data_IF_482511850599
#
_entry.id   IF_482511850599
#
_cell.length_a   1.000
_cell.length_b   1.000
_cell.length_c   1.000
_cell.angle_alpha   90.00
_cell.angle_beta   90.00
_cell.angle_gamma   90.00
#
_symmetry.space_group_name_H-M   'P 1'
#
loop_
_entity.id
_entity.type
_entity.pdbx_description
1 polymer ?
#
# COMPACT_ATOMS: atom_id res chain seq x y z
N UNK A 1 23.63 -37.13 8.38
CA UNK A 1 23.35 -36.06 9.45
C UNK A 1 23.55 -36.79 10.67
N UNK A 2 24.60 -36.91 11.85
CA UNK A 2 24.25 -37.47 12.85
C UNK A 2 23.54 -36.60 13.78
N UNK A 3 23.41 -37.20 15.19
CA UNK A 3 21.92 -37.00 15.88
C UNK A 3 22.70 -35.62 16.58
N UNK A 4 23.69 -35.38 17.09
CA UNK A 4 24.38 -34.43 17.43
C UNK A 4 24.01 -32.93 16.29
N UNK A 5 24.24 -33.34 15.03
CA UNK A 5 24.09 -32.49 13.99
C UNK A 5 22.52 -31.71 13.35
N UNK A 6 21.40 -32.90 14.31
CA UNK A 6 20.22 -32.69 14.01
C UNK A 6 19.80 -31.70 15.65
N UNK A 7 20.12 -32.16 16.52
CA UNK A 7 20.40 -31.10 17.82
C UNK A 7 20.81 -30.11 18.00
N UNK A 8 22.09 -30.05 17.11
CA UNK A 8 22.40 -28.51 16.90
C UNK A 8 21.90 -27.48 15.82
N UNK A 9 20.61 -28.18 14.85
CA UNK A 9 20.51 -27.26 13.95
C UNK A 9 18.61 -27.05 14.57
N UNK A 10 18.09 -27.81 15.63
CA UNK A 10 17.05 -27.48 16.25
C UNK A 10 16.84 -26.67 17.36
N UNK A 11 18.43 -26.42 17.97
CA UNK A 11 18.68 -25.44 19.00
C UNK A 11 19.13 -24.02 18.25
N UNK A 12 20.21 -23.93 17.10
CA UNK A 12 20.14 -23.17 16.65
C UNK A 12 18.42 -22.05 15.95
N UNK A 13 17.46 -22.95 15.14
CA UNK A 13 16.30 -22.81 14.82
C UNK A 13 15.51 -21.73 15.90
N UNK A 14 15.68 -22.97 17.34
CA UNK A 14 14.87 -22.32 18.39
C UNK A 14 15.34 -20.77 18.86
N UNK A 15 16.63 -20.74 19.20
CA UNK A 15 17.77 -19.62 19.34
C UNK A 15 17.12 -18.57 18.47
N UNK A 16 17.30 -18.54 16.77
CA UNK A 16 16.52 -17.80 16.20
C UNK A 16 15.26 -17.27 16.16
N UNK A 17 14.08 -17.94 16.40
CA UNK A 17 12.77 -17.97 16.63
C UNK A 17 12.45 -16.80 17.88
N UNK A 18 13.33 -17.16 19.05
CA UNK A 18 13.07 -16.62 21.00
C UNK A 18 14.03 -15.22 20.34
N UNK A 19 15.47 -15.36 19.44
CA UNK A 19 16.00 -13.65 19.36
C UNK A 19 14.82 -12.63 18.77
N UNK A 20 14.57 -13.53 17.70
CA UNK A 20 13.03 -12.75 16.49
C UNK A 20 11.98 -11.88 17.45
N UNK A 21 11.56 -12.96 18.31
CA UNK A 21 10.73 -13.09 19.06
C UNK A 21 10.62 -11.75 20.14
N UNK A 22 12.02 -12.03 21.46
CA UNK A 22 12.09 -11.72 22.32
C UNK A 22 13.08 -10.35 22.15
N UNK A 23 13.59 -10.21 21.70
CA UNK A 23 14.86 -9.20 21.28
C UNK A 23 14.58 -8.14 19.88
N UNK A 24 14.14 -8.85 18.78
CA UNK A 24 14.20 -8.25 17.32
C UNK A 24 13.08 -7.08 17.39
N UNK A 25 11.58 -8.00 17.72
CA UNK A 25 10.00 -7.86 17.58
C UNK A 25 9.93 -6.57 18.88
N UNK A 26 9.94 -6.68 20.07
CA UNK A 26 9.91 -5.45 20.94
C UNK A 26 10.82 -4.62 20.00
N UNK A 27 11.99 -4.23 20.04
CA UNK A 27 12.63 -3.43 19.45
C UNK A 27 12.00 -2.57 18.47
N UNK A 28 11.23 -3.61 17.37
CA UNK A 28 10.61 -2.85 16.12
C UNK A 28 9.16 -2.81 16.83
N UNK A 29 9.20 -2.78 17.54
CA UNK A 29 7.75 -2.42 18.14
C UNK A 29 7.91 -1.28 18.71
N UNK A 30 9.21 -0.48 19.54
CA UNK A 30 9.77 0.21 20.32
C UNK A 30 10.39 1.27 19.18
N UNK A 31 10.93 1.10 18.13
CA UNK A 31 10.77 2.09 17.09
C UNK A 31 9.93 1.94 16.92
N UNK A 32 8.84 1.57 15.76
CA UNK A 32 7.90 2.08 15.50
C UNK A 32 6.89 3.19 16.57
N UNK A 33 6.95 3.09 17.53
CA UNK A 33 6.28 3.99 18.53
C UNK A 33 7.11 5.34 18.98
N UNK A 34 8.85 5.48 18.48
CA UNK A 34 9.30 6.54 19.14
C UNK A 34 10.08 7.08 18.35
N UNK A 35 9.39 6.45 16.51
CA UNK A 35 10.19 6.95 15.61
C UNK A 35 9.55 8.24 15.27
N UNK A 36 11.18 8.95 14.61
CA UNK A 36 10.85 10.33 14.65
C UNK A 36 11.43 10.51 12.59
N UNK A 37 10.47 11.17 11.91
CA UNK A 37 11.23 11.73 10.82
C UNK A 37 12.34 12.05 10.79
N UNK A 38 13.38 11.47 9.86
CA UNK A 38 14.53 12.58 9.76
C UNK A 38 14.74 13.55 9.33
N UNK A 39 15.49 14.34 9.46
CA UNK A 39 15.87 16.04 9.12
C UNK A 39 16.45 16.18 8.42
N UNK A 40 16.19 16.85 6.84
CA UNK A 40 16.77 16.87 5.35
C UNK A 40 16.66 18.00 5.06
N UNK A 41 16.73 18.95 5.95
CA UNK A 41 17.06 20.55 5.64
C UNK A 41 18.47 20.48 5.58
N UNK A 42 19.38 21.44 4.23
CA UNK A 42 20.67 21.72 3.79
C UNK A 42 20.48 20.52 3.07
N UNK A 43 20.21 19.04 3.52
CA UNK A 43 20.89 18.04 2.82
C UNK A 43 20.39 17.85 1.40
N UNK A 44 21.45 17.37 0.08
CA UNK A 44 20.67 17.12 -0.92
C UNK A 44 20.03 16.06 -1.56
N UNK A 45 18.98 16.64 -2.33
CA UNK A 45 17.87 15.48 -2.52
C UNK A 45 18.26 15.73 -4.22
N UNK A 46 18.26 14.30 -5.12
CA UNK A 46 18.09 13.93 -6.47
C UNK A 46 17.17 13.62 -6.79
N UNK A 47 16.53 14.28 -8.12
CA UNK A 47 14.74 13.34 -8.20
C UNK A 47 15.03 13.05 -9.73
N UNK A 48 15.25 11.89 -10.38
CA UNK A 48 15.27 11.55 -11.94
C UNK A 48 13.71 11.64 -12.08
N UNK A 49 13.29 12.32 -13.20
CA UNK A 49 11.79 12.74 -13.92
C UNK A 49 11.19 13.25 -13.18
N UNK A 50 11.56 14.31 -12.64
CA UNK A 50 11.61 15.19 -11.72
C UNK A 50 10.91 16.42 -11.99
N UNK A 51 10.53 16.21 -14.03
CA UNK A 51 10.06 18.25 -14.67
C UNK A 51 8.59 17.37 -14.69
N UNK A 52 7.92 16.70 -13.77
CA UNK A 52 6.50 16.64 -13.69
C UNK A 52 6.18 15.46 -13.02
N UNK A 53 4.96 15.39 -12.85
CA UNK A 53 4.17 14.60 -12.12
C UNK A 53 4.59 14.64 -10.74
N UNK A 54 4.40 13.11 -10.00
CA UNK A 54 4.93 12.70 -8.96
C UNK A 54 6.47 13.65 -8.73
N UNK A 55 7.55 13.34 -9.66
CA UNK A 55 9.03 13.56 -9.36
C UNK A 55 9.02 14.87 -8.82
N UNK A 56 8.14 16.03 -9.93
CA UNK A 56 8.03 17.47 -9.80
C UNK A 56 7.19 17.71 -7.99
N UNK A 57 6.63 16.79 -8.08
CA UNK A 57 5.54 17.11 -6.42
C UNK A 57 6.61 16.69 -5.11
N UNK A 58 7.38 15.86 -5.58
CA UNK A 58 8.21 15.79 -4.31
C UNK A 58 9.38 16.75 -4.19
N UNK A 59 9.86 17.23 -5.37
CA UNK A 59 10.88 18.00 -5.16
C UNK A 59 10.51 19.39 -4.78
N UNK A 60 9.14 19.72 -5.19
CA UNK A 60 8.66 21.14 -4.18
C UNK A 60 8.94 20.90 -3.00
N UNK A 61 8.10 19.67 -2.44
CA UNK A 61 7.47 19.36 -0.66
C UNK A 61 9.57 19.33 -0.31
N UNK A 62 9.73 18.84 -0.66
CA UNK A 62 11.59 18.60 -0.05
C UNK A 62 12.40 20.01 -0.07
N UNK A 63 12.00 20.76 -1.16
CA UNK A 63 12.57 22.12 -1.31
C UNK A 63 12.17 23.47 -0.59
N UNK A 64 10.51 23.10 -0.68
CA UNK A 64 9.74 24.31 -0.20
C UNK A 64 9.40 24.05 1.20
N UNK A 65 8.95 22.63 1.99
CA UNK A 65 8.63 22.14 3.24
C UNK A 65 9.65 21.76 4.52
N UNK A 66 10.63 21.01 3.36
CA UNK A 66 11.83 20.77 4.00
C UNK A 66 13.18 21.13 3.76
N UNK A 67 13.35 21.96 3.31
CA UNK A 67 14.23 22.70 3.02
C UNK A 67 15.91 22.28 2.26
N UNK A 68 15.37 21.32 1.79
CA UNK A 68 16.10 20.16 1.35
C UNK A 68 17.01 21.02 -0.04
N UNK A 69 17.81 20.67 -0.53
CA UNK A 69 18.71 20.97 -1.60
C UNK A 69 18.27 20.21 -2.69
N UNK A 70 17.63 20.65 -3.71
CA UNK A 70 16.94 19.41 -4.73
C UNK A 70 17.50 19.70 -6.13
N UNK A 71 18.11 18.54 -6.76
CA UNK A 71 18.89 18.17 -7.62
C UNK A 71 17.75 17.24 -8.48
N UNK A 72 17.14 18.43 -9.74
CA UNK A 72 16.32 18.18 -11.08
C UNK A 72 16.48 17.06 -11.87
N UNK A 73 16.90 15.96 -12.19
CA UNK A 73 17.43 15.31 -13.75
C UNK A 73 16.01 15.04 -14.40
N UNK A 74 15.78 15.38 -15.66
CA UNK A 74 14.80 15.15 -16.32
C UNK A 74 15.76 15.14 -17.97
N UNK A 75 15.10 14.37 -19.14
CA UNK A 75 15.30 14.08 -20.20
C UNK A 75 14.78 15.32 -20.82
N UNK A 76 13.74 16.01 -20.40
CA UNK A 76 13.61 17.03 -21.02
C UNK A 76 13.55 18.57 -19.90
N UNK A 77 15.03 19.10 -20.28
CA UNK A 77 15.46 20.20 -19.75
C UNK A 77 14.61 21.30 -19.48
N UNK A 78 13.75 21.54 -20.15
CA UNK A 78 12.80 22.80 -20.25
C UNK A 78 11.76 22.70 -19.40
N UNK A 79 11.31 21.14 -18.77
CA UNK A 79 10.68 20.98 -17.92
C UNK A 79 10.94 21.27 -16.32
N UNK A 80 12.26 20.70 -16.12
CA UNK A 80 13.17 20.36 -15.22
C UNK A 80 13.59 22.00 -14.94
N UNK A 81 14.06 23.08 -15.61
CA UNK A 81 13.86 24.31 -15.19
C UNK A 81 12.94 24.86 -14.81
N UNK A 82 11.49 24.74 -15.56
CA UNK A 82 10.18 25.55 -14.97
C UNK A 82 9.93 25.05 -14.16
N UNK A 83 9.93 23.93 -13.61
CA UNK A 83 9.66 23.39 -11.79
C UNK A 83 10.63 24.27 -11.14
N UNK A 84 12.80 24.16 -11.12
CA UNK A 84 13.56 24.28 -10.48
C UNK A 84 13.29 25.91 -10.31
N UNK A 85 13.07 26.58 -11.38
CA UNK A 85 12.97 28.09 -10.93
C UNK A 85 11.12 28.64 -10.74
N UNK A 86 10.38 27.81 -10.51
CA UNK A 86 9.27 28.07 -9.66
C UNK A 86 9.44 27.73 -8.29
N UNK A 87 10.20 26.76 -7.88
CA UNK A 87 11.08 26.63 -6.78
C UNK A 87 11.81 27.61 -6.39
N UNK A 88 12.82 28.32 -6.75
CA UNK A 88 13.83 29.23 -6.78
C UNK A 88 12.85 30.83 -5.96
N UNK A 89 11.73 30.89 -6.98
CA UNK A 89 10.84 31.87 -6.73
C UNK A 89 10.20 31.87 -5.34
N UNK A 90 10.08 30.98 -4.76
CA UNK A 90 9.39 30.78 -3.50
C UNK A 90 10.47 30.41 -2.35
N UNK A 91 11.41 30.57 -2.89
CA UNK A 91 12.72 31.09 -1.62
C UNK A 91 13.60 28.87 -1.34
N UNK A 92 12.54 28.31 -2.10
CA UNK A 92 13.71 26.81 -2.00
C UNK A 92 14.87 26.93 -2.87
N UNK A 93 15.93 25.78 -2.85
CA UNK A 93 16.78 25.34 -3.27
C UNK A 93 16.49 24.42 -4.26
N UNK A 94 16.56 24.53 -5.78
CA UNK A 94 16.26 23.93 -6.32
C UNK A 94 17.51 23.77 -7.97
N UNK A 95 17.90 22.79 -8.58
CA UNK A 95 18.79 23.38 -9.67
C UNK A 95 18.16 22.05 -11.02
N UNK A 96 18.36 22.30 -12.00
CA UNK A 96 17.85 21.28 -13.09
C UNK A 96 18.90 20.65 -13.64
N UNK A 97 18.95 19.98 -14.36
CA UNK A 97 20.08 18.97 -14.88
C UNK A 97 19.19 18.16 -16.08
N UNK A 98 19.83 17.78 -17.80
CA UNK A 98 19.34 17.64 -18.34
C UNK A 98 20.07 15.99 -18.03
N UNK A 99 19.55 14.73 -18.02
CA UNK A 99 19.92 14.19 -18.05
C UNK A 99 18.45 12.48 -18.54
N UNK A 100 19.53 11.86 -19.79
CA UNK A 100 18.96 10.36 -20.14
C UNK A 100 19.48 9.27 -18.97
N UNK A 101 18.47 8.55 -17.89
CA UNK A 101 19.11 7.55 -16.81
C UNK A 101 19.16 6.57 -18.14
N UNK A 102 19.21 6.37 -19.25
CA UNK A 102 19.94 5.26 -20.19
C UNK A 102 21.30 5.41 -20.06
N UNK A 103 21.56 6.70 -20.36
CA UNK A 103 23.43 6.49 -20.45
C UNK A 103 23.85 6.72 -18.89
N UNK A 104 25.14 6.45 -18.77
CA UNK A 104 25.64 6.27 -17.28
C UNK A 104 26.67 7.41 -17.69
N UNK A 105 26.97 7.56 -18.68
CA UNK A 105 28.07 8.85 -19.14
C UNK A 105 27.20 10.18 -18.46
N UNK A 106 25.68 10.28 -19.18
CA UNK A 106 24.95 11.63 -18.51
C UNK A 106 25.04 11.73 -16.96
N UNK A 107 24.68 10.32 -16.49
CA UNK A 107 24.63 9.83 -14.94
C UNK A 107 25.44 10.68 -14.05
N UNK A 108 26.61 9.88 -14.28
CA UNK A 108 27.98 10.77 -14.01
C UNK A 108 28.69 11.99 -14.10
N UNK A 109 28.48 12.61 -14.69
CA UNK A 109 28.39 14.29 -15.60
C UNK A 109 27.56 14.85 -14.99
N UNK A 110 26.17 14.49 -14.30
CA UNK A 110 25.32 15.39 -13.48
C UNK A 110 26.10 14.66 -12.30
N UNK A 111 26.28 13.67 -11.91
CA UNK A 111 26.67 13.46 -10.57
C UNK A 111 27.68 14.55 -9.64
N UNK A 112 28.79 14.60 -10.94
CA UNK A 112 30.06 15.74 -10.85
C UNK A 112 29.14 17.12 -10.39
N UNK A 113 28.43 17.51 -11.44
CA UNK A 113 28.26 18.59 -11.05
C UNK A 113 27.06 18.92 -10.30
N UNK A 114 26.44 17.92 -9.56
CA UNK A 114 25.69 18.02 -8.44
C UNK A 114 26.70 18.12 -7.51
N UNK A 115 27.22 17.62 -7.21
CA UNK A 115 28.33 17.56 -5.93
C UNK A 115 29.30 18.56 -6.17
N UNK A 116 29.77 19.34 -7.43
CA UNK A 116 30.10 20.63 -7.20
C UNK A 116 29.46 22.31 -6.71
N UNK A 117 27.60 21.85 -7.12
CA UNK A 117 27.13 22.69 -6.65
C UNK A 117 26.48 22.97 -5.37
N UNK A 118 26.37 21.44 -4.63
CA UNK A 118 25.67 21.26 -3.68
C UNK A 118 26.96 20.37 -2.83
N UNK A 119 28.36 20.12 -3.23
CA UNK A 119 28.97 19.66 -1.75
C UNK A 119 28.95 18.11 -2.15
N UNK A 120 27.17 17.45 -1.86
CA UNK A 120 27.29 15.89 -1.52
C UNK A 120 26.05 15.75 -1.92
N UNK A 121 25.86 14.62 -2.13
CA UNK A 121 24.22 13.71 -2.68
C UNK A 121 24.06 12.95 -1.31
N UNK A 122 22.64 12.93 -0.77
CA UNK A 122 22.16 12.42 0.77
C UNK A 122 20.84 11.46 0.10
N UNK A 123 20.42 11.62 -0.91
CA UNK A 123 19.60 10.90 -1.20
C UNK A 123 19.28 11.20 -2.77
N UNK A 124 18.95 9.42 -3.17
CA UNK A 124 18.65 9.60 -4.63
C UNK A 124 16.83 9.01 -4.72
N UNK A 125 15.70 9.99 -5.87
CA UNK A 125 14.94 9.30 -6.32
C UNK A 125 15.14 8.46 -7.28
N UNK A 126 15.02 7.77 -8.07
CA UNK A 126 14.66 6.53 -8.92
C UNK A 126 13.28 6.51 -9.33
N UNK A 127 12.82 8.02 -10.21
CA UNK A 127 11.39 8.32 -10.31
C UNK A 127 10.94 8.24 -11.86
N UNK A 128 12.10 7.97 -12.61
CA UNK A 128 12.06 8.30 -14.07
C UNK A 128 11.76 7.01 -14.40
N UNK A 129 10.82 6.79 -15.09
CA UNK A 129 9.80 5.94 -16.20
C UNK A 129 9.43 6.45 -17.63
N UNK A 130 8.61 5.17 -18.33
CA UNK A 130 7.98 5.44 -19.43
C UNK A 130 6.87 4.65 -19.23
N UNK A 131 6.02 4.94 -20.11
CA UNK A 131 4.41 3.66 -19.73
C UNK A 131 4.32 3.30 -21.17
N UNK A 132 4.25 2.06 -21.47
CA UNK A 132 3.53 1.84 -22.69
C UNK A 132 2.26 0.86 -22.39
N UNK A 133 1.53 0.61 -22.71
CA UNK A 133 -0.28 0.04 -22.36
C UNK A 133 -1.10 -0.55 -23.55
N UNK A 134 -0.56 -1.87 -24.05
CA UNK A 134 -1.40 -2.10 -24.92
C UNK A 134 -1.88 -3.77 -24.73
N UNK A 135 -2.48 -4.51 -25.47
CA UNK A 135 -2.28 -5.74 -25.27
C UNK A 135 -0.52 -6.32 -25.95
N UNK A 136 -0.24 -7.44 -25.76
CA UNK A 136 0.97 -7.99 -26.04
C UNK A 136 1.47 -8.09 -27.49
N UNK A 137 0.56 -8.41 -28.18
CA UNK A 137 0.91 -8.85 -29.35
C UNK A 137 0.47 -7.58 -30.59
N UNK A 138 0.44 -6.12 -29.60
CA UNK A 138 0.35 -4.97 -29.84
C UNK A 138 1.80 -3.69 -29.93
N UNK A 139 2.26 -4.38 -29.26
CA UNK A 139 3.24 -3.69 -28.39
C UNK A 139 4.66 -4.32 -29.54
N UNK A 140 5.82 -3.52 -29.97
CA UNK A 140 6.30 -3.69 -30.35
C UNK A 140 8.25 -4.25 -29.73
N UNK A 141 8.91 -4.52 -30.18
CA UNK A 141 10.04 -5.23 -29.18
C UNK A 141 10.70 -3.80 -29.07
N UNK A 142 11.02 -2.63 -29.95
CA UNK A 142 11.33 -1.58 -29.50
C UNK A 142 10.67 -0.68 -27.93
N UNK A 143 9.48 -1.10 -27.85
CA UNK A 143 8.54 -0.21 -27.18
C UNK A 143 9.07 -0.93 -25.91
N UNK A 144 9.13 -2.76 -25.53
CA UNK A 144 9.15 -3.33 -24.92
C UNK A 144 10.40 -3.55 -24.50
N UNK A 145 11.80 -3.22 -24.94
CA UNK A 145 13.15 -3.15 -24.84
C UNK A 145 12.99 -1.34 -24.52
N UNK A 146 12.30 -0.41 -25.16
CA UNK A 146 12.77 0.97 -24.25
C UNK A 146 12.42 0.99 -22.61
N UNK A 147 11.01 0.47 -22.68
CA UNK A 147 9.99 -0.08 -21.31
C UNK A 147 11.54 -0.20 -20.55
N UNK A 148 12.05 -1.31 -20.72
CA UNK A 148 12.89 -1.97 -19.46
C UNK A 148 14.51 -1.20 -19.56
N UNK A 149 15.23 -0.47 -20.76
CA UNK A 149 16.11 0.41 -20.51
C UNK A 149 16.15 1.73 -19.80
N UNK A 150 14.40 2.28 -19.68
CA UNK A 150 14.11 4.02 -18.84
C UNK A 150 13.62 2.91 -17.56
N UNK A 151 13.14 2.08 -17.24
CA UNK A 151 12.76 1.65 -16.24
C UNK A 151 13.48 0.92 -15.39
N UNK A 152 14.60 -0.01 -15.58
CA UNK A 152 14.88 -0.83 -15.28
C UNK A 152 16.65 -0.22 -15.00
N UNK A 153 16.77 -0.41 -16.35
CA UNK A 153 18.27 0.09 -16.38
C UNK A 153 18.63 1.52 -15.98
N UNK A 154 17.91 2.30 -16.35
CA UNK A 154 17.81 3.26 -15.67
C UNK A 154 17.76 3.68 -14.16
N UNK A 155 17.24 2.83 -13.52
CA UNK A 155 17.25 2.62 -12.37
C UNK A 155 18.20 2.24 -11.50
N UNK A 156 18.85 1.32 -11.98
CA UNK A 156 20.35 0.85 -12.25
C UNK A 156 21.39 1.92 -12.20
N UNK A 157 21.59 2.29 -13.23
CA UNK A 157 22.38 3.30 -13.78
C UNK A 157 22.87 3.93 -12.72
N UNK A 158 21.31 5.04 -12.01
CA UNK A 158 21.41 6.40 -11.13
C UNK A 158 22.18 5.59 -10.22
N UNK A 159 21.55 4.48 -9.23
CA UNK A 159 22.12 3.85 -7.98
C UNK A 159 23.40 3.50 -8.39
N UNK A 160 24.04 2.87 -9.61
CA UNK A 160 25.40 3.06 -9.49
C UNK A 160 26.56 3.88 -9.57
N UNK A 161 25.87 5.49 -10.43
CA UNK A 161 26.16 6.34 -10.56
C UNK A 161 26.41 7.37 -9.12
N UNK A 162 25.65 7.08 -7.93
CA UNK A 162 26.21 7.39 -7.11
C UNK A 162 26.07 6.54 -5.06
N UNK A 163 26.30 5.45 -5.42
CA UNK A 163 26.26 4.53 -4.45
C UNK A 163 27.77 4.48 -4.25
N UNK A 164 28.74 4.29 -5.56
CA UNK A 164 29.95 4.51 -4.34
C UNK A 164 30.83 6.01 -3.46
N UNK A 165 30.23 7.14 -3.36
CA UNK A 165 30.10 8.40 -2.84
C UNK A 165 28.96 7.63 -1.26
N UNK A 166 28.03 7.12 -1.53
CA UNK A 166 27.20 6.46 -0.04
C UNK A 166 27.74 5.39 0.48
N UNK A 167 28.97 4.69 0.04
CA UNK A 167 29.50 3.85 0.19
C UNK A 167 31.19 4.27 1.41
N UNK A 168 31.56 5.25 0.37
CA UNK A 168 32.60 5.90 1.02
C UNK A 168 32.71 6.57 2.54
N UNK A 169 31.24 6.70 2.78
CA UNK A 169 30.50 7.64 4.20
C UNK A 169 29.94 6.46 4.64
N UNK A 170 29.40 5.37 4.42
CA UNK A 170 28.42 4.71 4.94
C UNK A 170 26.99 5.45 5.40
N UNK A 171 26.05 6.39 4.46
CA UNK A 171 25.83 7.22 4.93
C UNK A 171 24.84 7.77 3.24
N UNK A 172 23.73 7.12 3.66
CA UNK A 172 22.72 7.62 2.05
C UNK A 172 21.08 6.48 2.00
N UNK A 173 20.19 7.31 1.28
CA UNK A 173 19.57 6.89 1.05
C UNK A 173 19.17 6.74 -0.53
N UNK A 174 19.13 5.50 -1.24
CA UNK A 174 18.30 5.14 -2.04
C UNK A 174 16.68 4.74 -2.01
N UNK A 175 16.32 5.46 -2.73
CA UNK A 175 14.73 5.56 -3.27
C UNK A 175 14.20 5.11 -4.69
N UNK A 176 13.66 4.08 -4.72
CA UNK A 176 12.98 3.91 -6.01
C UNK A 176 11.33 3.85 -5.97
N UNK A 177 10.61 4.44 -6.89
CA UNK A 177 9.44 4.55 -7.82
C UNK A 177 8.68 3.03 -8.19
N UNK A 178 8.45 2.37 -7.78
CA UNK A 178 7.79 1.00 -8.42
C UNK A 178 6.53 1.62 -8.56
N UNK A 179 5.57 0.27 -8.18
CA UNK A 179 3.80 0.70 -8.54
C UNK A 179 3.41 -0.66 -7.71
N UNK A 180 1.87 -0.74 -7.57
CA UNK A 180 1.07 -1.76 -7.29
C UNK A 180 1.56 -2.94 -8.24
N UNK A 181 1.55 -2.35 -9.37
CA UNK A 181 1.92 -3.08 -10.93
C UNK A 181 3.71 -3.90 -10.30
N UNK A 182 4.14 -4.06 -9.43
CA UNK A 182 5.39 -4.47 -9.25
C UNK A 182 5.03 -5.83 -8.19
N UNK A 183 3.62 -5.73 -7.77
CA UNK A 183 3.08 -7.09 -7.51
C UNK A 183 1.81 -7.94 -8.42
N UNK A 184 1.18 -6.95 -9.18
CA UNK A 184 0.02 -7.35 -9.60
C UNK A 184 0.68 -7.34 -11.14
N UNK A 185 0.36 -7.73 -12.10
CA UNK A 185 0.16 -8.17 -13.86
C UNK A 185 -1.72 -7.39 -14.10
N UNK A 186 -1.23 -6.70 -14.99
CA UNK A 186 -2.82 -6.09 -15.67
C UNK A 186 -2.64 -6.32 -17.37
N UNK A 187 -3.69 -5.95 -17.59
CA UNK A 187 -4.18 -6.82 -19.42
C UNK A 187 -3.14 -6.48 -19.83
N UNK A 188 -2.87 -5.17 -20.39
CA UNK A 188 -2.22 -3.95 -21.23
C UNK A 188 -1.02 -3.95 -20.55
N UNK A 189 -0.28 -4.54 -19.34
CA UNK A 189 0.73 -3.68 -18.60
C UNK A 189 1.99 -4.55 -19.35
N UNK A 190 1.84 -5.43 -20.02
CA UNK A 190 3.50 -6.53 -20.78
C UNK A 190 4.40 -5.42 -20.60
N UNK A 191 4.41 -4.14 -21.26
CA UNK A 191 5.83 -3.55 -21.05
C UNK A 191 6.14 -2.95 -19.76
N UNK A 192 4.80 -2.60 -19.51
CA UNK A 192 5.23 -1.93 -17.77
C UNK A 192 5.53 -2.16 -16.46
N UNK A 193 4.48 -3.33 -15.94
CA UNK A 193 4.53 -4.50 -15.25
C UNK A 193 5.49 -5.34 -14.90
N UNK A 194 6.29 -5.77 -15.58
CA UNK A 194 7.65 -6.57 -15.55
C UNK A 194 8.69 -5.57 -15.24
N UNK A 195 8.61 -4.52 -15.77
CA UNK A 195 9.94 -3.42 -15.47
C UNK A 195 9.51 -2.95 -13.66
N UNK A 196 8.54 -2.63 -13.29
CA UNK A 196 7.91 -2.59 -12.39
C UNK A 196 8.48 -3.52 -10.92
N UNK A 197 8.22 -4.89 -11.63
CA UNK A 197 8.66 -6.36 -10.54
C UNK A 197 10.14 -5.75 -10.50
N UNK A 198 11.12 -5.90 -11.46
CA UNK A 198 12.15 -5.96 -11.78
C UNK A 198 12.60 -4.76 -10.79
N UNK A 199 12.20 -3.97 -10.73
CA UNK A 199 12.64 -2.53 -9.42
C UNK A 199 12.16 -2.70 -8.07
N UNK A 200 11.54 -3.98 -7.80
CA UNK A 200 11.24 -4.33 -6.70
C UNK A 200 12.45 -5.09 -6.38
N UNK A 201 12.77 -6.17 -6.99
CA UNK A 201 13.91 -7.02 -7.22
C UNK A 201 15.37 -6.53 -7.15
N UNK A 202 15.44 -5.57 -7.71
CA UNK A 202 16.79 -4.68 -7.51
C UNK A 202 16.72 -3.93 -6.13
N UNK A 203 15.67 -3.76 -5.73
CA UNK A 203 15.69 -2.84 -4.32
C UNK A 203 15.45 -3.93 -3.41
N UNK A 204 15.56 -5.08 -3.28
CA UNK A 204 15.60 -6.47 -2.68
C UNK A 204 17.01 -6.74 -2.77
N UNK A 205 17.64 -7.14 -3.78
CA UNK A 205 19.19 -7.66 -3.57
C UNK A 205 19.85 -6.57 -3.08
N UNK A 206 20.31 -4.72 -3.49
CA UNK A 206 20.73 -4.18 -2.82
C UNK A 206 20.79 -3.94 -1.66
N UNK A 207 19.47 -3.80 -1.28
CA UNK A 207 19.34 -3.93 0.20
C UNK A 207 20.23 -5.50 1.13
N UNK A 208 19.88 -6.63 0.32
CA UNK A 208 20.42 -7.48 1.27
C UNK A 208 22.02 -7.43 1.24
N UNK A 209 22.52 -6.97 0.06
CA UNK A 209 24.24 -6.37 -0.65
C UNK A 209 24.88 -5.17 0.96
N UNK A 210 23.70 -4.62 1.01
CA UNK A 210 24.75 -3.52 2.00
C UNK A 210 24.24 -3.71 3.48
N UNK A 211 23.35 -4.97 3.35
CA UNK A 211 23.39 -5.88 5.07
C UNK A 211 24.40 -6.73 5.09
N UNK A 212 24.96 -7.26 3.96
CA UNK A 212 25.54 -8.01 4.03
C UNK A 212 27.44 -8.14 4.00
N UNK A 213 27.16 -6.71 3.58
CA UNK A 213 28.39 -6.06 3.94
C UNK A 213 28.92 -5.18 5.22
N UNK A 214 27.55 -4.65 5.74
CA UNK A 214 27.93 -4.41 6.63
C UNK A 214 27.29 -2.41 6.88
N UNK A 215 27.04 -2.11 5.49
CA UNK A 215 27.05 -0.92 5.01
C UNK A 215 25.60 -0.06 5.75
N UNK A 216 25.08 -0.43 7.17
CA UNK A 216 24.34 0.07 7.93
C UNK A 216 23.32 1.05 7.63
N UNK A 217 24.07 2.21 7.43
CA UNK A 217 23.93 3.95 7.09
C UNK A 217 23.20 4.13 5.55
N UNK A 218 23.39 2.97 4.80
CA UNK A 218 22.88 3.07 3.38
C UNK A 218 21.28 2.70 3.40
N UNK A 219 20.52 3.12 3.94
CA UNK A 219 19.16 2.94 3.67
C UNK A 219 18.47 2.86 1.83
N UNK A 220 17.30 2.03 2.17
CA UNK A 220 16.63 1.68 0.74
C UNK A 220 15.33 1.81 0.90
N UNK A 221 14.72 2.52 0.10
CA UNK A 221 12.92 2.88 0.61
C UNK A 221 12.47 2.67 -1.50
N UNK A 222 11.45 1.51 -1.09
CA UNK A 222 10.78 1.01 -2.41
C UNK A 222 9.28 1.64 -2.09
N UNK A 223 8.69 2.57 -2.83
CA UNK A 223 7.56 3.00 -2.85
C UNK A 223 6.90 2.04 -4.14
N UNK A 224 5.43 1.78 -3.47
CA UNK A 224 4.63 1.39 -4.53
C UNK A 224 3.37 2.19 -4.62
N UNK A 225 3.24 3.22 -5.35
CA UNK A 225 1.83 3.84 -5.79
C UNK A 225 0.59 3.30 -6.35
N UNK A 226 -0.38 2.96 -6.15
CA UNK A 226 -1.24 3.13 -6.94
C UNK A 226 -2.01 4.22 -7.84
N UNK A 227 -3.12 3.77 -8.75
CA UNK A 227 -2.94 4.96 -9.72
C UNK A 227 -3.32 6.52 -9.57
N UNK A 228 -2.18 6.70 -10.11
CA UNK A 228 -2.23 8.71 -9.77
C UNK A 228 -2.05 9.41 -10.93
N UNK A 229 -3.29 10.28 -10.73
CA UNK A 229 -3.55 11.32 -11.85
C UNK A 229 -2.31 12.55 -12.37
N UNK A 230 -1.18 11.74 -13.09
CA UNK A 230 -0.10 12.30 -14.02
C UNK A 230 -0.66 12.63 -15.06
N UNK A 231 0.30 13.16 -15.98
CA UNK A 231 0.17 13.51 -17.21
C UNK A 231 0.75 12.09 -18.21
N UNK A 232 1.28 11.88 -17.72
CA UNK A 232 1.82 9.99 -18.26
C UNK A 232 0.62 9.20 -17.80
N UNK A 233 -0.15 9.47 -17.20
CA UNK A 233 -1.75 8.64 -17.31
C UNK A 233 -2.62 9.15 -18.33
N UNK A 234 -2.93 10.34 -17.86
CA UNK A 234 -3.68 11.41 -18.53
C UNK A 234 -3.62 11.49 -19.85
N UNK A 235 -2.10 12.01 -20.17
CA UNK A 235 -2.28 12.03 -21.65
C UNK A 235 -1.97 10.38 -22.50
N UNK A 236 -2.02 9.20 -22.02
CA UNK A 236 -2.89 8.10 -22.62
C UNK A 236 -4.87 8.43 -23.07
N UNK A 237 -4.85 8.60 -21.98
CA UNK A 237 -6.29 8.91 -21.78
C UNK A 237 -6.92 7.63 -21.11
N UNK A 238 -6.01 7.07 -20.50
CA UNK A 238 -6.52 6.38 -19.33
C UNK A 238 -7.41 6.69 -18.52
N UNK A 239 -8.69 6.00 -18.04
CA UNK A 239 -9.17 6.08 -16.94
C UNK A 239 -9.14 4.74 -16.06
N UNK A 240 -8.49 4.80 -15.23
CA UNK A 240 -8.19 3.53 -14.65
C UNK A 240 -9.41 3.70 -13.52
N UNK A 241 -10.51 2.37 -13.46
CA UNK A 241 -11.22 2.34 -12.64
C UNK A 241 -11.25 0.80 -11.38
N UNK A 242 -11.99 1.50 -10.30
CA UNK A 242 -11.59 0.12 -9.36
C UNK A 242 -12.81 0.33 -8.50
N UNK A 243 -13.72 -0.75 -7.99
CA UNK A 243 -14.90 -0.87 -7.60
C UNK A 243 -14.73 0.22 -6.31
N UNK A 244 -13.36 -0.18 -5.62
CA UNK A 244 -12.98 -0.10 -4.12
C UNK A 244 -11.97 1.18 -3.83
N UNK A 245 -11.33 0.88 -4.70
CA UNK A 245 -9.91 2.02 -4.52
C UNK A 245 -9.93 3.42 -5.54
N UNK A 246 -9.91 4.57 -5.10
CA UNK A 246 -10.45 5.78 -6.30
C UNK A 246 -8.69 5.87 -6.69
N UNK A 247 -8.72 6.67 -7.84
CA UNK A 247 -7.83 7.60 -8.50
C UNK A 247 -7.13 8.42 -7.40
N UNK A 248 -5.68 8.41 -6.86
CA UNK A 248 -5.03 9.41 -6.27
C UNK A 248 -4.64 10.56 -7.02
N UNK A 249 -4.50 11.71 -6.12
CA UNK A 249 -3.79 12.66 -6.74
C UNK A 249 -2.85 12.81 -6.46
N UNK A 250 -2.06 13.68 -7.60
CA UNK A 250 -0.37 13.78 -7.37
C UNK A 250 -0.02 13.93 -6.18
N UNK A 251 -0.62 15.25 -5.15
CA UNK A 251 -0.11 16.05 -4.25
C UNK A 251 -0.25 14.49 -2.85
N UNK A 252 -1.68 14.02 -2.82
CA UNK A 252 -1.50 12.28 -1.67
C UNK A 252 -0.31 11.65 -1.92
N UNK A 253 0.04 11.13 -3.10
CA UNK A 253 0.73 10.29 -3.50
C UNK A 253 2.05 10.72 -3.08
N UNK A 254 2.48 12.03 -3.64
CA UNK A 254 3.79 13.01 -2.94
C UNK A 254 4.15 12.76 -1.69
N UNK A 255 3.04 13.63 -1.30
CA UNK A 255 3.14 13.84 0.29
C UNK A 255 3.40 12.73 0.89
N UNK A 256 2.40 11.25 0.98
CA UNK A 256 2.88 10.02 1.48
C UNK A 256 4.36 9.20 0.93
N UNK A 257 4.85 9.66 -0.35
CA UNK A 257 6.53 8.97 -0.70
C UNK A 257 7.13 9.93 0.17
N UNK A 258 7.11 11.11 0.10
CA UNK A 258 8.05 12.22 1.17
C UNK A 258 8.26 11.69 2.20
N UNK A 259 7.13 11.53 3.01
CA UNK A 259 7.17 10.89 4.56
C UNK A 259 7.52 9.57 4.48
N UNK A 260 7.15 8.55 3.83
CA UNK A 260 8.01 7.09 3.76
C UNK A 260 9.82 7.52 3.75
N UNK A 261 9.77 8.42 3.09
CA UNK A 261 11.47 8.79 2.96
C UNK A 261 12.13 9.25 3.71
N UNK A 262 11.15 10.08 4.43
CA UNK A 262 11.55 10.89 5.75
C UNK A 262 11.60 9.99 7.03
N UNK A 263 10.82 9.06 6.92
CA UNK A 263 10.41 7.45 7.84
C UNK A 263 11.72 6.74 7.91
N UNK A 264 12.53 6.40 6.77
CA UNK A 264 13.44 5.27 6.21
C UNK A 264 12.19 4.01 5.91
N UNK A 265 11.40 4.17 5.53
CA UNK A 265 10.55 2.94 5.26
C UNK A 265 11.35 2.38 3.93
N UNK A 266 11.11 0.50 4.56
CA UNK A 266 12.30 -0.14 3.48
C UNK A 266 10.66 0.00 2.28
N UNK A 267 9.50 -0.24 2.49
CA UNK A 267 8.41 -0.56 1.72
C UNK A 267 7.15 0.29 1.83
N UNK A 268 6.89 1.32 1.27
CA UNK A 268 5.43 2.09 1.49
C UNK A 268 4.46 1.72 0.10
N UNK A 269 3.61 0.94 0.81
CA UNK A 269 2.15 0.65 -0.26
C UNK A 269 1.24 2.15 -0.27
N UNK A 270 1.18 2.82 -1.02
CA UNK A 270 0.21 4.52 -1.53
C UNK A 270 -0.55 4.14 -2.49
N UNK A 271 -2.07 4.29 -2.08
CA UNK A 271 -2.18 4.16 0.02
C UNK A 271 -1.95 3.25 0.54
N UNK A 272 -1.50 2.97 2.20
CA UNK A 272 -1.23 1.95 3.10
C UNK A 272 -1.73 0.34 2.70
N UNK A 273 -3.17 0.84 2.98
CA UNK A 273 -4.47 -0.41 2.60
C UNK A 273 -3.76 -1.41 1.73
N UNK A 274 -3.34 -1.18 0.80
CA UNK A 274 -3.52 -1.91 -0.24
C UNK A 274 -2.31 -3.31 -0.46
N UNK A 275 -1.28 -2.66 0.88
CA UNK A 275 -0.14 -3.85 1.07
C UNK A 275 -0.67 -5.22 1.80
N UNK A 276 -2.24 -5.05 1.79
CA UNK A 276 -2.28 -6.57 2.29
C UNK A 276 -3.19 -7.17 1.48
N UNK A 277 -3.47 -6.62 0.57
CA UNK A 277 -4.00 -7.39 -0.93
C UNK A 277 -2.76 -7.73 -1.63
N UNK A 278 -1.48 -6.77 -1.80
CA UNK A 278 -0.54 -7.66 -1.84
C UNK A 278 0.18 -9.14 -1.83
N UNK A 279 0.24 -8.31 -0.18
CA UNK A 279 0.60 -9.58 0.60
C UNK A 279 -0.19 -11.05 0.72
N UNK A 280 -1.62 -10.61 0.63
CA UNK A 280 -2.63 -11.59 0.45
C UNK A 280 -2.58 -12.38 -1.03
N UNK A 281 -2.41 -12.19 -2.33
CA UNK A 281 -2.27 -12.40 -3.28
C UNK A 281 -1.40 -14.05 -3.58
N UNK A 282 -0.45 -13.97 -2.92
CA UNK A 282 0.58 -15.27 -2.79
C UNK A 282 -0.12 -16.29 -1.77
N UNK A 283 -0.89 -16.32 -0.74
CA UNK A 283 -2.14 -16.98 0.03
C UNK A 283 -3.47 -17.48 -0.82
N UNK A 284 -3.78 -17.00 -1.87
CA UNK A 284 -4.92 -16.68 -2.89
C UNK A 284 -4.60 -18.00 -3.70
N UNK A 285 -5.66 -18.94 -3.98
CA UNK A 285 -5.26 -20.01 -5.12
C UNK A 285 -5.97 -19.60 -6.42
N UNK A 286 -5.49 -19.93 -7.33
CA UNK A 286 -5.66 -19.48 -8.99
C UNK A 286 -7.07 -19.03 -9.04
N UNK A 287 -8.65 -19.63 -9.06
CA UNK A 287 -9.49 -19.68 -9.08
C UNK A 287 -10.08 -18.32 -8.37
N UNK A 288 -9.53 -18.29 -7.02
CA UNK A 288 -10.11 -17.07 -5.97
C UNK A 288 -9.36 -15.80 -6.46
N UNK A 289 -8.12 -15.96 -7.06
CA UNK A 289 -7.39 -14.55 -7.93
C UNK A 289 -8.56 -14.01 -9.23
N UNK A 290 -8.21 -14.64 -9.46
CA UNK A 290 -9.92 -14.66 -11.27
C UNK A 290 -10.83 -14.05 -10.41
N UNK A 291 -11.02 -14.27 -9.74
CA UNK A 291 -12.67 -14.25 -8.94
C UNK A 291 -12.30 -12.58 -8.10
N UNK A 292 -11.32 -12.59 -7.48
CA UNK A 292 -11.15 -11.40 -6.62
C UNK A 292 -10.29 -10.34 -7.59
N UNK A 293 -9.87 -10.58 -9.00
CA UNK A 293 -9.69 -9.42 -10.24
C UNK A 293 -11.14 -8.89 -10.72
N UNK A 294 -12.17 -9.81 -10.53
CA UNK A 294 -13.48 -9.38 -11.55
C UNK A 294 -13.95 -8.71 -10.18
N UNK A 295 -14.29 -9.06 -8.89
CA UNK A 295 -15.19 -8.41 -8.28
C UNK A 295 -14.12 -7.04 -7.75
N UNK A 296 -12.69 -6.91 -7.93
CA UNK A 296 -12.50 -5.33 -7.57
C UNK A 296 -12.85 -4.31 -8.75
N UNK A 297 -12.62 -5.13 -10.25
CA UNK A 297 -13.04 -4.78 -11.14
C UNK A 297 -12.48 -3.22 -11.77
N UNK A 298 -10.66 -3.45 -11.58
CA UNK A 298 -10.14 -2.97 -11.73
C UNK A 298 -9.76 -3.06 -13.47
N UNK A 299 -10.24 -2.04 -14.21
CA UNK A 299 -9.90 -1.45 -15.47
C UNK A 299 -8.69 -0.86 -15.80
N UNK A 300 -8.23 -1.02 -16.96
CA UNK A 300 -7.41 0.02 -17.35
C UNK A 300 -7.91 -0.44 -18.84
N UNK A 301 -8.71 0.67 -19.59
CA UNK A 301 -9.13 1.21 -21.05
C UNK A 301 -8.19 2.62 -21.73
N UNK A 302 -7.58 2.65 -22.14
CA UNK A 302 -6.91 3.42 -23.21
C UNK A 302 -8.12 3.55 -24.48
N UNK A 303 -7.81 4.96 -24.45
CA UNK A 303 -9.24 5.49 -25.15
C UNK A 303 -8.60 5.16 -26.70
N UNK A 304 -7.45 5.27 -27.56
CA UNK A 304 -7.55 4.80 -28.83
C UNK A 304 -7.68 3.12 -28.69
N UNK A 305 -8.36 2.16 -27.72
CA UNK A 305 -8.86 0.95 -28.04
C UNK A 305 -10.47 1.10 -27.60
N UNK A 306 -10.57 2.21 -26.91
CA UNK A 306 -12.44 2.73 -26.65
C UNK A 306 -12.53 3.15 -28.38
N UNK A 307 -11.90 4.05 -28.83
CA UNK A 307 -12.30 4.44 -30.49
C UNK A 307 -12.43 3.33 -31.12
N UNK A 308 -11.45 2.16 -31.23
CA UNK A 308 -11.72 1.20 -31.96
C UNK A 308 -12.51 0.28 -31.79
N UNK A 309 -13.56 0.07 -30.63
CA UNK A 309 -14.39 -0.92 -30.11
C UNK A 309 -15.47 0.08 -29.84
N UNK A 310 -15.71 1.52 -29.69
CA UNK A 310 -17.04 2.00 -30.09
C UNK A 310 -16.99 2.15 -31.75
N UNK A 311 -15.55 2.25 -32.47
CA UNK A 311 -16.47 2.15 -34.03
C UNK A 311 -16.08 1.28 -34.58
N UNK A 312 -16.73 0.10 -34.92
CA UNK A 312 -16.35 -1.32 -35.62
C UNK A 312 -17.34 -1.39 -37.02
N UNK A 313 -17.95 -0.49 -37.41
CA UNK A 313 -18.51 -0.36 -38.24
C UNK A 313 -18.46 1.21 -38.93
N UNK A 314 -17.56 1.06 -39.79
CA UNK A 314 -17.40 1.99 -40.82
C UNK A 314 -16.33 1.47 -41.83
N UNK A 315 -16.68 0.24 -42.31
CA UNK A 315 -15.66 -0.33 -43.44
C UNK A 315 -16.78 -1.37 -44.36
N UNK A 316 -17.97 -1.18 -44.60
CA UNK A 316 -18.48 -1.85 -46.42
C UNK A 316 -19.34 -0.80 -46.59
N UNK A 317 -19.33 -1.36 -48.18
CA UNK A 317 -19.26 0.10 -49.43
C UNK A 317 -21.37 0.36 -48.99
N UNK A 318 -21.31 1.62 -49.72
CA UNK A 318 -23.06 2.14 -50.03
C UNK A 318 -24.08 1.35 -50.92
N UNK A 319 -24.92 1.44 -50.34
CA UNK A 319 -25.82 1.77 -51.75
C UNK A 319 -27.44 1.74 -50.65
N UNK A 320 -27.65 2.81 -51.51
CA UNK A 320 -28.92 3.72 -51.36
C UNK A 320 -29.87 2.84 -51.25
N UNK A 321 -31.06 3.84 -50.37
CA UNK A 321 -32.59 3.70 -51.03
C UNK A 321 -33.62 4.33 -49.85
N UNK A 322 -34.00 5.49 -49.94
CA UNK A 322 -35.21 5.49 -49.97
C UNK A 322 -36.71 5.15 -49.08
N UNK A 323 -37.24 5.22 -47.75
CA UNK A 323 -38.50 6.29 -47.63
C UNK A 323 -38.84 6.85 -46.38
N UNK A 324 -39.59 8.07 -46.42
CA UNK A 324 -40.50 8.31 -45.01
C UNK A 324 -41.76 7.43 -44.32
N UNK A 325 -41.88 7.93 -43.41
CA UNK A 325 -43.19 8.53 -42.69
C UNK A 325 -43.20 8.03 -41.79
N UNK A 326 -43.75 9.08 -41.13
CA UNK A 326 -43.78 9.29 -39.21
C UNK A 326 -45.25 8.82 -39.00
N UNK A 327 -45.64 8.88 -37.57
CA UNK A 327 -46.65 9.08 -36.46
C UNK A 327 -46.28 9.36 -35.25
N UNK A 328 -47.42 10.41 -34.72
CA UNK A 328 -47.11 11.18 -33.34
C UNK A 328 -48.17 9.97 -32.87
N UNK A 329 -48.54 9.88 -31.70
CA UNK A 329 -49.49 9.58 -30.71
C UNK A 329 -49.00 10.03 -29.22
N UNK A 330 -50.37 11.26 -28.51
CA UNK A 330 -50.22 11.90 -27.44
C UNK A 330 -51.50 11.06 -26.85
N UNK A 331 -50.92 10.69 -25.13
CA UNK A 331 -52.02 10.49 -24.23
C UNK A 331 -51.92 10.91 -23.20
N UNK A 332 -52.68 11.56 -22.66
CA UNK A 332 -52.79 11.99 -21.09
C UNK A 332 -53.01 11.54 -20.30
N UNK A 333 -52.48 10.68 -19.30
CA UNK A 333 -53.26 9.87 -17.95
C UNK A 333 -52.40 11.10 -16.53
N UNK A 334 -53.58 11.27 -15.91
CA UNK A 334 -53.52 12.25 -14.57
C UNK A 334 -52.52 11.28 -13.41
N UNK A 335 -51.53 11.82 -13.16
CA UNK A 335 -50.32 11.18 -11.90
C UNK A 335 -50.40 11.74 -10.59
N UNK A 336 -51.74 12.34 -10.25
CA UNK A 336 -51.75 13.26 -8.91
C UNK A 336 -52.04 12.96 -7.69
N UNK A 337 -51.84 11.68 -7.68
CA UNK A 337 -52.48 10.91 -6.44
C UNK A 337 -51.96 9.85 -5.79
N UNK A 338 -51.09 9.32 -6.43
CA UNK A 338 -50.01 8.28 -6.40
C UNK A 338 -48.80 8.31 -5.46
N UNK A 339 -48.20 9.21 -5.65
CA UNK A 339 -47.09 9.96 -5.04
C UNK A 339 -46.98 9.85 -3.75
N UNK A 340 -47.89 10.60 -3.19
CA UNK A 340 -48.08 10.92 -1.37
C UNK A 340 -48.24 10.14 -0.94
N UNK A 341 -48.74 8.72 -1.36
CA UNK A 341 -48.76 7.35 -0.69
C UNK A 341 -47.93 6.72 -0.30
N UNK A 342 -46.93 7.39 -1.56
CA UNK A 342 -45.74 6.17 -1.92
C UNK A 342 -44.42 6.55 -1.44
N UNK A 343 -44.55 7.95 -1.31
CA UNK A 343 -43.72 8.78 -0.27
C UNK A 343 -43.68 8.41 1.42
N UNK A 344 -45.23 8.44 1.46
CA UNK A 344 -45.29 8.46 3.05
C UNK A 344 -45.32 6.23 3.20
N UNK A 345 -45.08 5.48 2.77
CA UNK A 345 -44.95 4.33 2.96
C UNK A 345 -43.04 4.44 2.96
N UNK A 346 -42.98 4.78 2.09
CA UNK A 346 -41.07 4.74 2.22
C UNK A 346 -40.24 5.68 3.80
N UNK A 347 -40.78 6.70 4.10
CA UNK A 347 -40.27 7.25 5.23
C UNK A 347 -39.83 6.15 6.68
N UNK A 348 -40.62 5.21 6.83
CA UNK A 348 -40.15 4.34 8.32
C UNK A 348 -39.24 3.27 7.38
N UNK A 349 -38.97 2.57 6.33
CA UNK A 349 -38.31 2.43 5.52
C UNK A 349 -37.01 2.73 5.38
N UNK A 350 -36.88 3.81 4.77
CA UNK A 350 -35.85 4.48 4.89
C UNK A 350 -35.08 5.14 6.23
N UNK A 351 -36.31 5.35 7.02
CA UNK A 351 -35.66 5.41 8.58
C UNK A 351 -34.84 3.79 9.33
N UNK A 352 -35.35 2.66 8.66
CA UNK A 352 -35.01 1.53 8.81
C UNK A 352 -33.72 1.05 8.17
N UNK A 353 -33.30 1.35 7.18
CA UNK A 353 -32.09 1.42 6.33
C UNK A 353 -31.19 2.16 6.81
N UNK A 354 -31.27 3.65 7.03
CA UNK A 354 -30.68 4.53 7.90
C UNK A 354 -30.11 3.95 9.13
N UNK A 355 -30.26 3.48 10.23
CA UNK A 355 -30.21 2.78 11.02
C UNK A 355 -29.49 1.67 11.16
N UNK A 356 -29.84 0.56 10.10
CA UNK A 356 -28.84 -0.47 10.20
C UNK A 356 -27.08 0.13 10.44
N UNK A 357 -26.12 -0.63 10.57
CA UNK A 357 -24.36 -0.04 11.03
C UNK A 357 -24.11 -0.63 9.65
N UNK A 358 -23.83 0.27 8.81
CA UNK A 358 -23.32 0.21 7.51
C UNK A 358 -22.28 -1.30 7.38
N UNK A 359 -22.58 -1.88 6.35
CA UNK A 359 -22.05 -3.16 6.08
C UNK A 359 -20.16 -3.15 5.59
N UNK A 360 -19.78 -1.86 5.31
CA UNK A 360 -18.33 -1.90 5.21
C UNK A 360 -17.87 -1.18 6.59
N UNK A 361 -18.25 -1.17 7.60
CA UNK A 361 -17.72 -0.67 9.27
C UNK A 361 -17.06 -1.90 9.91
N UNK A 362 -17.02 -2.96 9.18
CA UNK A 362 -16.39 -4.50 9.79
C UNK A 362 -15.36 -4.59 9.38
N UNK A 363 -14.23 -4.87 10.60
CA UNK A 363 -12.26 -4.61 10.23
C UNK A 363 -11.55 -3.39 9.67
N UNK A 364 -12.58 -2.15 9.99
CA UNK A 364 -12.19 -0.85 9.52
C UNK A 364 -11.38 -0.46 11.33
N UNK A 365 -10.62 -0.93 11.78
CA UNK A 365 -9.82 -0.96 13.32
C UNK A 365 -8.79 -0.80 12.71
N UNK A 366 -7.27 0.56 13.34
CA UNK A 366 -6.20 0.19 13.11
C UNK A 366 -5.59 -0.65 14.04
N UNK A 367 -6.24 -1.99 14.41
CA UNK A 367 -5.53 -3.03 15.54
C UNK A 367 -5.96 -4.69 15.19
N UNK A 368 -5.77 -4.35 13.53
CA UNK A 368 -5.42 -6.13 13.05
C UNK A 368 -4.21 -6.11 14.13
N UNK A 369 -3.13 -5.73 14.45
CA UNK A 369 -2.31 -6.30 15.90
C UNK A 369 -2.63 -6.60 16.68
N UNK A 370 -3.89 -5.96 17.20
CA UNK A 370 -4.46 -6.20 18.64
C UNK A 370 -5.12 -7.66 18.69
N UNK A 371 -5.58 -7.57 17.38
CA UNK A 371 -6.17 -9.49 16.95
C UNK A 371 -5.02 -10.37 16.66
N UNK A 372 -4.34 -9.64 16.23
CA UNK A 372 -3.06 -11.14 16.16
C UNK A 372 -2.31 -10.84 17.45
N UNK A 373 -2.23 -9.84 17.80
CA UNK A 373 -1.09 -10.24 19.06
C UNK A 373 -1.79 -10.65 20.75
N UNK A 374 -3.11 -10.74 20.55
CA UNK A 374 -4.30 -11.39 21.79
C UNK A 374 -3.99 -12.78 20.95
N UNK A 375 -3.79 -13.38 20.23
CA UNK A 375 -3.74 -14.42 19.18
C UNK A 375 -2.49 -15.06 19.48
N UNK A 376 -1.49 -14.31 19.56
CA UNK A 376 -0.09 -14.65 19.50
C UNK A 376 0.47 -14.82 21.50
N UNK A 377 -0.66 -14.03 21.90
CA UNK A 377 -0.14 -14.15 23.73
C UNK A 377 -1.49 -15.61 24.55
N UNK A 378 -2.33 -15.70 23.49
CA UNK A 378 -2.91 -16.80 24.27
C UNK A 378 -2.70 -18.69 23.45
N UNK A 379 -1.60 -18.29 22.41
CA UNK A 379 -0.57 -19.16 21.85
C UNK A 379 0.65 -19.35 22.71
N UNK A 380 1.19 -18.51 22.95
CA UNK A 380 2.20 -18.11 23.93
C UNK A 380 1.95 -18.52 25.25
N UNK A 381 0.76 -18.23 25.86
CA UNK A 381 0.34 -18.43 27.19
C UNK A 381 0.50 -19.94 27.38
N UNK A 382 -0.26 -20.46 26.04
CA UNK A 382 -0.15 -21.92 25.70
C UNK A 382 0.90 -22.72 26.22
N UNK A 383 1.59 -22.09 25.01
CA UNK A 383 3.12 -22.96 25.61
C UNK A 383 3.58 -22.63 26.51
N UNK A 384 3.82 -21.93 27.39
CA UNK A 384 4.27 -21.64 28.85
C UNK A 384 3.51 -22.55 30.14
N UNK A 385 1.89 -22.33 29.46
CA UNK A 385 1.79 -23.93 30.30
C UNK A 385 1.62 -24.95 29.75
N UNK A 386 1.73 -25.19 28.88
CA UNK A 386 1.36 -27.09 28.79
C UNK A 386 2.33 -27.62 27.82
N UNK A 387 3.70 -26.53 27.38
CA UNK A 387 4.56 -26.62 27.00
C UNK A 387 6.59 -26.71 27.86
N UNK A 388 6.30 -26.14 28.83
CA UNK A 388 7.81 -25.57 29.92
C UNK A 388 8.87 -25.78 29.15
N UNK A 389 9.14 -27.23 29.19
CA UNK A 389 10.31 -28.10 28.72
C UNK A 389 10.93 -27.46 27.69
N UNK A 390 10.23 -26.50 26.87
CA UNK A 390 10.86 -26.13 25.51
C UNK A 390 11.80 -24.95 25.87
N UNK A 391 11.47 -24.48 27.00
CA UNK A 391 12.36 -23.29 27.79
C UNK A 391 13.70 -23.77 28.26
N UNK A 392 13.42 -25.03 28.84
CA UNK A 392 14.87 -25.28 28.78
C UNK A 392 15.77 -25.31 27.83
N UNK A 393 15.02 -26.06 26.70
CA UNK A 393 15.77 -26.25 25.63
C UNK A 393 16.71 -24.90 24.70
N UNK A 394 15.88 -23.93 24.85
CA UNK A 394 16.68 -22.94 24.56
C UNK A 394 17.53 -21.93 25.50
N UNK A 395 18.62 -21.35 25.13
CA UNK A 395 19.73 -20.52 25.70
C UNK A 395 19.45 -19.07 25.76
N UNK A 396 18.52 -18.69 26.60
CA UNK A 396 18.00 -17.36 26.71
C UNK A 396 18.67 -16.62 28.32
N UNK A 397 19.51 -17.25 28.84
CA UNK A 397 19.69 -17.02 30.50
C UNK A 397 19.01 -17.28 30.82
N UNK A 398 18.51 -16.26 31.72
CA UNK A 398 17.46 -15.88 33.04
C UNK A 398 15.94 -16.48 32.74
N UNK A 399 16.15 -15.47 31.26
CA UNK A 399 14.38 -15.52 31.06
C UNK A 399 13.81 -16.39 31.08
N UNK A 400 14.78 -17.86 30.40
CA UNK A 400 14.42 -19.15 29.81
C UNK A 400 13.75 -19.86 31.45
N UNK A 401 14.87 -19.63 32.67
CA UNK A 401 14.55 -20.13 33.95
C UNK A 401 13.29 -19.98 34.43
N UNK A 402 12.81 -18.55 34.23
CA UNK A 402 12.36 -17.91 34.82
C UNK A 402 10.74 -18.64 33.92
N UNK A 403 10.60 -18.19 32.67
CA UNK A 403 9.57 -18.75 32.18
C UNK A 403 9.12 -20.28 32.37
N UNK A 404 10.45 -21.33 32.23
CA UNK A 404 10.18 -22.53 33.30
C UNK A 404 9.40 -22.76 34.11
N UNK A 405 9.96 -21.95 35.41
CA UNK A 405 9.70 -21.92 36.38
C UNK A 405 8.13 -21.21 36.42
N UNK A 406 7.71 -20.86 35.90
CA UNK A 406 6.31 -20.08 35.79
C UNK A 406 5.68 -21.12 34.82
N UNK A 407 5.84 -21.86 33.99
CA UNK A 407 5.32 -22.70 33.69
C UNK A 407 4.75 -23.77 34.28
N UNK A 408 6.00 -24.44 35.40
CA UNK A 408 5.92 -25.36 35.86
C UNK A 408 4.99 -25.01 37.19
N UNK A 409 5.44 -24.16 37.70
CA UNK A 409 5.29 -23.89 39.56
C UNK A 409 3.45 -23.18 39.30
N UNK A 410 3.26 -22.12 37.97
CA UNK A 410 2.22 -21.15 38.19
C UNK A 410 1.12 -21.85 36.92
N UNK A 411 1.55 -23.09 36.25
CA UNK A 411 0.35 -23.49 35.01
C UNK A 411 -1.03 -23.78 35.34
N UNK A 412 -1.06 -23.79 36.35
CA UNK A 412 -2.72 -24.27 36.88
C UNK A 412 -3.78 -22.46 36.87
N UNK A 413 -2.65 -21.51 37.33
CA UNK A 413 -3.12 -20.06 37.77
C UNK A 413 -3.06 -19.35 36.16
N UNK A 414 -2.13 -19.78 35.09
CA UNK A 414 -2.04 -19.51 33.41
C UNK A 414 -3.01 -20.35 32.90
N UNK A 415 -3.42 -21.61 33.31
CA UNK A 415 -4.91 -21.76 32.16
C UNK A 415 -5.97 -21.46 32.96
N UNK A 416 -5.72 -20.88 34.30
CA UNK A 416 -6.94 -20.16 34.74
C UNK A 416 -7.43 -18.52 33.91
N UNK A 417 -6.27 -18.53 33.87
CA UNK A 417 -6.26 -16.88 32.93
C UNK A 417 -6.44 -17.48 31.82
N UNK A 418 -5.97 -18.26 31.14
CA UNK A 418 -6.01 -18.64 29.55
C UNK A 418 -7.67 -18.71 29.42
N UNK A 419 -8.47 -19.54 30.21
CA UNK A 419 -9.67 -19.64 30.21
C UNK A 419 -10.74 -18.69 30.82
N UNK A 420 -10.53 -17.82 31.34
CA UNK A 420 -11.21 -16.59 32.06
C UNK A 420 -11.05 -15.61 30.96
N UNK A 421 -9.98 -15.38 30.07
CA UNK A 421 -10.18 -14.69 28.81
C UNK A 421 -10.75 -15.28 27.23
N UNK A 422 -10.90 -16.63 26.90
CA UNK A 422 -11.45 -17.15 26.08
C UNK A 422 -13.19 -17.13 27.04
N UNK A 423 -13.65 -17.19 27.82
CA UNK A 423 -14.98 -16.97 28.65
C UNK A 423 -15.27 -15.55 28.38
N UNK A 424 -14.30 -14.26 28.72
CA UNK A 424 -14.43 -12.99 28.16
C UNK A 424 -15.18 -13.03 26.51
N UNK A 425 -14.09 -13.40 25.79
CA UNK A 425 -13.95 -13.06 24.21
C UNK A 425 -15.60 -13.98 23.80
N UNK A 426 -15.99 -15.23 24.40
CA UNK A 426 -17.52 -15.54 24.35
C UNK A 426 -18.61 -15.13 24.41
N UNK A 427 -18.27 -14.03 26.11
CA UNK A 427 -19.39 -13.48 26.38
C UNK A 427 -19.43 -12.82 26.04
N UNK A 428 -18.84 -12.15 25.64
CA UNK A 428 -18.60 -10.76 23.57
C UNK A 428 -18.91 -10.54 23.02
N UNK A 429 -18.99 -11.85 22.35
CA UNK A 429 -19.38 -12.36 21.03
C UNK A 429 -20.36 -12.42 21.02
N UNK A 430 -21.42 -13.58 22.02
CA UNK A 430 -22.91 -13.49 22.86
C UNK A 430 -23.27 -12.16 23.01
N UNK A 431 -22.57 -11.08 23.64
CA UNK A 431 -23.06 -9.58 23.91
C UNK A 431 -23.80 -9.13 22.23
N UNK A 432 -22.76 -9.63 21.55
CA UNK A 432 -22.93 -8.91 20.07
C UNK A 432 -23.85 -9.04 19.53
N UNK A 433 -24.45 -10.76 19.47
CA UNK A 433 -25.18 -11.20 18.60
C UNK A 433 -26.62 -10.18 19.52
N UNK A 434 -26.90 -10.62 20.87
CA UNK A 434 -27.86 -9.78 21.93
C UNK A 434 -28.40 -8.28 21.20
N UNK A 435 -26.76 -7.11 20.65
CA UNK A 435 -26.82 -6.17 20.60
C UNK A 435 -27.65 -6.00 18.85
N UNK A 436 -27.15 -6.94 18.13
CA UNK A 436 -27.33 -7.32 17.13
C UNK A 436 -28.89 -7.17 16.45
N UNK A 437 -29.64 -8.03 17.47
CA UNK A 437 -30.71 -8.91 17.53
C UNK A 437 -31.76 -7.42 17.90
N UNK A 438 -31.65 -6.41 19.02
CA UNK A 438 -31.75 -5.61 19.41
C UNK A 438 -32.09 -4.27 18.43
N UNK A 439 -31.64 -4.43 17.50
CA UNK A 439 -31.59 -3.08 16.43
C UNK A 439 -31.63 -4.00 14.55
N UNK A 440 -32.12 -5.13 14.80
CA UNK A 440 -32.97 -5.50 13.75
C UNK A 440 -32.20 -5.85 12.45
N UNK A 441 -30.79 -6.18 13.08
CA UNK A 441 -29.88 -6.33 11.77
C UNK A 441 -29.93 -7.73 10.65
N UNK A 442 -29.91 -7.64 10.01
CA UNK A 442 -29.51 -9.11 8.97
C UNK A 442 -28.81 -10.09 9.86
N UNK A 443 -29.09 -11.47 9.58
CA UNK A 443 -28.53 -12.61 9.92
C UNK A 443 -27.16 -12.57 9.33
N UNK A 444 -26.32 -12.06 8.15
CA UNK A 444 -25.19 -11.93 8.12
C UNK A 444 -24.73 -10.94 8.95
N UNK A 445 -25.42 -9.18 8.88
CA UNK A 445 -24.60 -8.34 9.87
C UNK A 445 -24.52 -8.56 11.36
N UNK A 446 -25.29 -9.67 11.72
CA UNK A 446 -25.03 -10.37 13.29
C UNK A 446 -24.10 -11.25 13.12
N UNK A 447 -24.08 -11.94 12.15
CA UNK A 447 -22.62 -13.07 12.26
C UNK A 447 -21.60 -12.71 11.88
N UNK A 448 -20.93 -11.70 11.11
CA UNK A 448 -19.89 -10.97 10.95
C UNK A 448 -19.68 -10.32 12.34
N UNK A 449 -20.51 -9.85 12.81
CA UNK A 449 -20.35 -9.03 14.04
C UNK A 449 -20.18 -10.01 15.43
N UNK A 450 -20.70 -11.16 15.37
CA UNK A 450 -20.11 -12.39 16.26
C UNK A 450 -18.67 -13.00 15.95
N UNK A 451 -18.24 -13.33 14.76
CA UNK A 451 -17.14 -13.87 14.52
C UNK A 451 -15.99 -12.48 14.52
N UNK A 452 -16.34 -11.33 14.34
CA UNK A 452 -15.22 -10.04 14.64
C UNK A 452 -15.13 -10.00 15.80
N UNK A 453 -16.07 -9.47 16.87
CA UNK A 453 -15.68 -9.94 18.34
C UNK A 453 -15.25 -11.15 19.18
N UNK A 454 -15.49 -12.51 18.27
CA UNK A 454 -15.09 -13.30 19.18
C UNK A 454 -13.52 -13.68 18.95
N UNK A 455 -13.14 -13.36 17.83
CA UNK A 455 -11.78 -13.16 17.38
C UNK A 455 -11.05 -11.85 17.75
N UNK A 456 -11.73 -10.70 17.86
CA UNK A 456 -10.71 -9.11 18.19
C UNK A 456 -11.19 -8.59 19.62
N UNK A 457 -12.45 -9.03 20.34
CA UNK A 457 -12.23 -8.61 21.65
C UNK A 457 -13.02 -7.24 21.66
N UNK A 458 -12.98 -6.56 22.75
CA UNK A 458 -13.53 -5.50 23.75
C UNK A 458 -13.60 -4.59 22.38
N UNK A 459 -12.75 -3.81 21.42
CA UNK A 459 -12.35 -2.58 20.74
C UNK A 459 -13.86 -2.85 19.44
N UNK A 460 -14.69 -3.75 19.35
CA UNK A 460 -15.47 -4.12 18.46
C UNK A 460 -16.62 -4.33 18.92
N UNK A 461 -16.63 -4.61 20.14
CA UNK A 461 -18.59 -4.65 21.06
C UNK A 461 -18.50 -2.97 21.31
N UNK A 462 -17.36 -2.47 21.59
CA UNK A 462 -17.92 -1.08 21.62
C UNK A 462 -18.08 -0.21 20.89
N UNK A 463 -18.07 -0.61 19.63
CA UNK A 463 -18.64 0.14 18.23
C UNK A 463 -19.87 -0.15 18.17
N UNK A 464 -20.14 -1.21 18.66
CA UNK A 464 -21.39 -1.54 18.28
C UNK A 464 -22.27 -1.44 19.28
N UNK A 465 -21.80 -1.51 20.34
CA UNK A 465 -22.78 -0.55 21.54
C UNK A 465 -22.67 1.04 21.45
N UNK A 466 -22.01 1.65 20.72
CA UNK A 466 -22.12 2.95 20.06
C UNK A 466 -23.18 3.36 18.65
N UNK A 467 -22.71 2.31 18.28
CA UNK A 467 -24.13 2.27 17.15
C UNK A 467 -25.81 1.82 17.92
N UNK A 468 -25.33 1.08 18.68
CA UNK A 468 -26.63 0.77 19.51
C UNK A 468 -26.89 2.26 19.93
N UNK A 469 -26.89 2.73 20.75
CA UNK A 469 -26.59 3.88 21.25
C UNK A 469 -27.12 5.01 20.58
N UNK A 470 -26.65 5.32 19.37
CA UNK A 470 -27.07 5.88 18.62
C UNK A 470 -28.39 5.70 17.97
N UNK A 471 -28.71 4.35 17.79
CA UNK A 471 -29.96 4.43 17.29
C UNK A 471 -31.47 4.68 17.75
N UNK A 472 -31.32 4.43 19.52
CA UNK A 472 -31.38 4.41 20.96
C UNK A 472 -32.35 6.19 21.11
N UNK A 473 -30.99 6.47 21.00
CA UNK A 473 -31.15 7.96 21.01
C UNK A 473 -31.71 8.75 19.24
N UNK A 474 -31.46 7.97 18.26
CA UNK A 474 -33.02 8.67 17.35
C UNK A 474 -34.32 8.47 17.22
N UNK A 475 -34.08 7.38 17.72
CA UNK A 475 -35.65 6.52 18.21
C UNK A 475 -36.58 7.17 19.02
N UNK A 476 -35.93 8.03 20.28
CA UNK A 476 -36.43 8.68 21.55
C UNK A 476 -36.58 10.09 20.98
N UNK A 477 -35.53 10.73 20.37
CA UNK A 477 -35.76 12.31 19.40
C UNK A 477 -37.25 12.10 18.56
N UNK A 478 -37.16 10.86 18.23
CA UNK A 478 -38.38 10.71 16.67
C UNK A 478 -40.02 10.45 17.40
N UNK A 479 -39.80 10.18 19.03
CA UNK A 479 -41.03 9.86 19.51
C UNK A 479 -41.34 11.09 20.15
#
# INVERSE_FOLDING_TARGET
MSHKEKEGKVSASLSFFLNLLLVYLPKDIWRYWTFKPKNVEGKTVVITGGGSGIGQRMAEIFALEKKANVAILDIDLRKATEVANAIQKQGGKAEAFHCDVTSTKALEVCCNAIKEKFNQVDIIVCNAAILYFAHTMELTNEQLQRSFNVNVMGVLNTIRAFLPDFEARNDGQIVCMSSICGFFGETYGMAYCPSKFAVRGIMECIRCEMFDRGMDGIKCTTLYPFFVRTPMILDMGMRPTSRFIPFMSVNRCANAAVQAILNEETQRFIPGYISIMAMAKNLMGYHFTIQARRFMNCRYVPTTILAKVVNPVKKAPSLASTTSSGISISSSIDSGTSESMEEELKKPIQRRLKAQPEENNYFEAPYVFGALLTLILLIFGIIVAYLPDLFKMVDMGRVSEVLYFIGTEYNQSISFILLCVALIHVVEAVSSLYLCHSIDTTHVCAAKWFVQTLIIGFPSLAKLVKHYKKVCRTEEEAQ
#
